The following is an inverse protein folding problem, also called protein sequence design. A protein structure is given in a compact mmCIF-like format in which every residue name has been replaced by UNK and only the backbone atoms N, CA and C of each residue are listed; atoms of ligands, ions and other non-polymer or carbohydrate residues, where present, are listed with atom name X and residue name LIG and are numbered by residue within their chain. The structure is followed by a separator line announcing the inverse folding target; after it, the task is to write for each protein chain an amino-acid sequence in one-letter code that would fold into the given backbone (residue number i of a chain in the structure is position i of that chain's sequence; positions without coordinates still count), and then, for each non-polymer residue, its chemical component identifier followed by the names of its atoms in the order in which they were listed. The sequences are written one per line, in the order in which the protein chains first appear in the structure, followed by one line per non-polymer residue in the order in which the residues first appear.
data_IF_683649365017
#
_entry.id   IF_683649365017
#
_cell.length_a   1.000
_cell.length_b   1.000
_cell.length_c   1.000
_cell.angle_alpha   90.00
_cell.angle_beta   90.00
_cell.angle_gamma   90.00
#
_symmetry.space_group_name_H-M   'P 1'
#
loop_
_entity.id
_entity.type
_entity.pdbx_description
1 polymer ?
#
# COMPACT_ATOMS: atom_id res chain seq x y z
N UNK A 1 -11.48 -2.06 15.54
CA UNK A 1 -10.16 -0.89 14.98
C UNK A 1 -10.81 0.13 15.44
N UNK A 2 -9.70 1.05 15.21
CA UNK A 2 -9.07 2.17 15.90
C UNK A 2 -8.62 3.02 14.95
N UNK A 3 -9.16 4.10 14.96
CA UNK A 3 -9.03 5.47 14.46
C UNK A 3 -8.37 6.79 15.16
N UNK A 4 -7.23 7.41 14.67
CA UNK A 4 -6.43 8.53 15.18
C UNK A 4 -6.76 9.96 14.55
N UNK A 5 -6.93 10.76 15.66
CA UNK A 5 -7.79 12.11 15.25
C UNK A 5 -6.38 12.87 15.61
N UNK A 6 -5.73 14.02 15.32
CA UNK A 6 -4.64 15.22 15.67
C UNK A 6 -5.47 16.32 15.16
N UNK A 7 -6.05 16.83 16.70
CA UNK A 7 -6.69 18.09 16.34
C UNK A 7 -5.74 19.06 16.53
N UNK A 8 -5.50 20.15 15.84
CA UNK A 8 -4.50 21.37 15.99
C UNK A 8 -5.66 22.38 16.93
N UNK A 9 -5.02 21.97 18.34
CA UNK A 9 -5.14 23.24 19.29
C UNK A 9 -3.72 23.91 19.46
N UNK A 10 -3.75 25.22 19.45
CA UNK A 10 -2.89 26.41 19.45
C UNK A 10 -3.37 26.84 21.23
N UNK A 11 -3.31 26.04 21.90
CA UNK A 11 -2.60 26.91 23.46
C UNK A 11 -2.46 25.52 24.25
N UNK A 12 -1.43 25.98 25.08
CA UNK A 12 -0.99 25.58 25.96
C UNK A 12 -1.26 24.62 27.16
N UNK A 13 -1.32 23.38 26.57
CA UNK A 13 -1.24 22.30 27.77
C UNK A 13 -0.97 20.86 27.49
N UNK A 14 0.32 20.27 28.07
CA UNK A 14 0.65 19.41 27.62
C UNK A 14 -0.25 18.04 28.39
N UNK A 15 -0.51 17.06 27.40
CA UNK A 15 -1.71 16.35 27.26
C UNK A 15 -1.56 15.85 25.77
N UNK A 16 -0.66 14.70 24.95
CA UNK A 16 -0.83 14.62 23.73
C UNK A 16 -1.84 13.46 23.88
N UNK A 17 -2.69 13.23 24.39
CA UNK A 17 -3.88 12.19 24.21
C UNK A 17 -4.45 12.05 23.06
N UNK A 18 -3.37 10.93 22.50
CA UNK A 18 -4.07 10.30 21.11
C UNK A 18 -5.49 10.00 21.08
N UNK A 19 -6.63 10.54 20.83
CA UNK A 19 -7.60 9.78 21.36
C UNK A 19 -7.53 8.60 20.20
N UNK A 20 -7.63 7.23 20.41
CA UNK A 20 -7.96 6.20 20.15
C UNK A 20 -9.42 6.30 19.65
N UNK A 21 -10.35 6.27 18.82
CA UNK A 21 -11.38 6.78 18.78
C UNK A 21 -11.78 4.88 18.21
N UNK A 22 -13.07 4.49 18.28
CA UNK A 22 -13.17 2.69 17.55
C UNK A 22 -14.66 2.81 16.85
N UNK A 23 -14.17 2.15 15.59
CA UNK A 23 -15.29 1.90 14.59
C UNK A 23 -16.43 1.38 14.94
N UNK A 24 -17.60 2.02 14.33
CA UNK A 24 -18.55 1.36 15.02
C UNK A 24 -18.93 -0.18 14.10
N UNK A 25 -19.72 -0.95 14.50
CA UNK A 25 -20.30 -2.09 13.55
C UNK A 25 -20.59 -1.17 11.72
N UNK A 26 -21.31 -0.43 11.41
CA UNK A 26 -21.26 -0.13 10.48
C UNK A 26 -20.11 0.82 9.69
N UNK A 27 -19.66 1.34 10.18
CA UNK A 27 -18.35 2.18 9.51
C UNK A 27 -16.93 0.60 9.56
N UNK A 28 -17.42 -0.23 10.43
CA UNK A 28 -16.61 -1.62 9.89
C UNK A 28 -16.76 -2.29 8.87
N UNK A 29 -18.17 -2.59 8.37
CA UNK A 29 -18.41 -2.63 7.16
C UNK A 29 -18.17 -1.91 5.66
N UNK A 30 -18.34 -0.67 6.16
CA UNK A 30 -17.67 -0.08 4.95
C UNK A 30 -16.32 0.03 4.55
N UNK A 31 -15.81 -0.01 5.61
CA UNK A 31 -13.97 -0.47 5.43
C UNK A 31 -13.88 -1.59 5.05
N UNK A 32 -14.52 -2.72 5.45
CA UNK A 32 -14.32 -3.96 4.77
C UNK A 32 -14.92 -4.00 3.49
N UNK A 33 -16.10 -3.41 2.95
CA UNK A 33 -16.46 -3.30 1.20
C UNK A 33 -15.17 -2.44 0.73
N UNK A 34 -14.65 -1.33 1.29
CA UNK A 34 -13.20 -0.91 0.52
C UNK A 34 -12.20 -2.27 0.34
N UNK A 35 -11.67 -2.86 1.08
CA UNK A 35 -10.93 -3.94 1.42
C UNK A 35 -10.93 -5.11 0.65
N UNK A 36 -12.18 -5.71 0.67
CA UNK A 36 -12.90 -6.93 -0.06
C UNK A 36 -13.11 -6.50 -1.36
N UNK A 37 -13.64 -5.47 -1.79
CA UNK A 37 -14.20 -5.51 -3.02
C UNK A 37 -12.94 -5.81 -4.13
N UNK A 38 -12.89 -6.32 -5.12
CA UNK A 38 -11.96 -6.31 -6.24
C UNK A 38 -11.66 -5.05 -7.19
N UNK A 39 -11.13 -4.79 -7.35
CA UNK A 39 -10.54 -3.44 -8.28
C UNK A 39 -9.81 -3.68 -9.78
N UNK A 40 -9.84 -3.10 -10.73
CA UNK A 40 -9.16 -3.53 -11.71
C UNK A 40 -8.01 -2.47 -11.26
N UNK A 41 -6.85 -3.66 -11.86
CA UNK A 41 -5.37 -2.39 -12.14
C UNK A 41 -5.18 -2.55 -13.62
N UNK A 42 -4.65 -1.30 -14.38
CA UNK A 42 -4.73 -1.39 -15.76
C UNK A 42 -3.15 -1.44 -15.90
N UNK A 43 -3.19 -1.82 -16.96
CA UNK A 43 -1.63 -1.57 -17.21
C UNK A 43 -1.43 -0.63 -18.68
N UNK A 44 -0.65 0.51 -18.54
CA UNK A 44 -0.78 1.54 -19.45
C UNK A 44 -0.47 1.05 -20.87
N UNK A 45 -1.20 1.95 -21.92
CA UNK A 45 -0.21 1.76 -23.17
C UNK A 45 1.09 2.14 -23.55
N UNK A 46 1.72 1.69 -24.34
CA UNK A 46 1.48 0.53 -25.11
C UNK A 46 1.62 -0.89 -24.70
N UNK A 47 1.56 -1.30 -23.31
CA UNK A 47 1.55 -2.26 -22.57
C UNK A 47 0.62 -3.55 -23.42
N UNK A 48 1.62 -4.93 -23.20
CA UNK A 48 0.49 -6.28 -23.47
C UNK A 48 -0.40 -6.68 -21.97
N UNK A 49 0.60 -6.16 -20.74
CA UNK A 49 0.16 -6.76 -20.05
C UNK A 49 -1.36 -6.45 -19.82
N UNK A 50 -2.30 -8.00 -18.89
CA UNK A 50 -3.53 -7.39 -18.91
C UNK A 50 -4.23 -6.57 -17.61
N UNK A 51 -5.39 -6.74 -17.49
CA UNK A 51 -5.99 -5.85 -16.25
C UNK A 51 -6.04 -7.01 -14.98
N UNK A 52 -5.67 -6.84 -13.71
CA UNK A 52 -5.58 -7.56 -12.41
C UNK A 52 -6.34 -7.57 -12.35
N UNK A 53 -7.38 -8.65 -11.42
CA UNK A 53 -8.46 -7.82 -10.20
C UNK A 53 -7.56 -8.08 -9.26
N UNK A 54 -7.09 -7.03 -8.53
CA UNK A 54 -6.87 -7.23 -7.09
C UNK A 54 -7.79 -6.77 -6.23
N UNK A 55 -8.24 -7.66 -4.77
CA UNK A 55 -8.80 -6.87 -3.46
C UNK A 55 -7.71 -6.93 -2.40
N UNK A 56 -7.55 -5.58 -2.08
CA UNK A 56 -6.63 -4.61 -1.32
C UNK A 56 -6.58 -5.55 -0.23
N UNK A 57 -7.40 -5.90 0.20
CA UNK A 57 -7.10 -6.43 1.78
C UNK A 57 -5.80 -7.94 1.22
N UNK A 58 -6.04 -8.87 0.37
CA UNK A 58 -5.21 -9.72 0.31
C UNK A 58 -3.92 -9.70 -0.83
N UNK A 59 -4.03 -8.42 -1.63
CA UNK A 59 -2.69 -7.52 -1.54
C UNK A 59 -1.97 -6.66 -0.81
N UNK A 60 -2.62 -6.20 0.25
CA UNK A 60 -1.89 -5.70 1.13
C UNK A 60 -0.82 -6.71 1.88
N UNK A 61 -1.93 -7.81 2.23
CA UNK A 61 -1.39 -8.85 3.44
C UNK A 61 -0.14 -9.53 2.81
N UNK A 62 -0.31 -9.71 1.19
CA UNK A 62 0.87 -10.59 0.37
C UNK A 62 2.08 -8.89 0.61
N UNK A 63 1.83 -7.99 -0.23
CA UNK A 63 3.01 -6.58 0.18
C UNK A 63 3.69 -7.10 1.41
N UNK A 64 2.54 -7.36 2.81
CA UNK A 64 3.22 -7.28 4.19
C UNK A 64 4.10 -8.04 4.57
N UNK A 65 3.42 -9.41 4.06
CA UNK A 65 4.64 -10.75 4.29
C UNK A 65 5.94 -10.47 3.63
N UNK A 66 6.31 -10.11 2.49
CA UNK A 66 7.57 -10.13 1.80
C UNK A 66 7.90 -9.11 2.12
N UNK A 67 7.66 -7.49 2.29
CA UNK A 67 8.25 -6.74 3.19
C UNK A 67 9.05 -7.31 4.66
N UNK A 68 8.24 -7.94 5.36
CA UNK A 68 9.19 -9.18 6.53
C UNK A 68 10.07 -9.70 6.10
N UNK A 69 9.93 -10.50 5.03
CA UNK A 69 10.65 -11.18 4.22
C UNK A 69 11.94 -11.00 3.92
N UNK A 70 11.67 -9.69 3.50
CA UNK A 70 13.08 -8.60 2.78
C UNK A 70 13.83 -7.86 4.44
N UNK A 71 13.27 -8.42 5.70
CA UNK A 71 13.54 -7.66 6.28
C UNK A 71 13.34 -5.73 6.21
N UNK A 72 12.62 -5.71 5.94
CA UNK A 72 12.07 -4.10 5.69
C UNK A 72 10.88 -4.12 6.99
N UNK A 73 11.26 -3.53 8.25
CA UNK A 73 10.44 -3.52 9.32
C UNK A 73 9.38 -2.16 9.11
N UNK A 74 8.10 -2.46 9.24
CA UNK A 74 6.93 -1.46 9.55
C UNK A 74 6.48 -1.77 10.89
N UNK A 75 5.57 -0.47 11.11
CA UNK A 75 5.08 0.05 12.43
C UNK A 75 3.84 -0.54 12.19
N UNK A 76 2.86 0.28 11.03
CA UNK A 76 1.41 -0.31 11.01
C UNK A 76 1.28 0.47 9.57
N UNK A 77 0.27 -0.11 8.83
CA UNK A 77 -1.00 -0.09 7.95
C UNK A 77 -2.00 0.61 7.94
N UNK A 78 -2.25 1.79 7.32
CA UNK A 78 -3.36 2.40 8.11
C UNK A 78 -3.86 2.94 6.38
N UNK A 79 -5.28 2.72 6.13
CA UNK A 79 -6.41 3.66 5.42
C UNK A 79 -6.15 5.07 5.47
N UNK A 80 -6.12 6.26 4.57
CA UNK A 80 -6.17 7.77 4.58
C UNK A 80 -6.83 8.22 3.27
N UNK A 81 -6.83 9.31 3.50
CA UNK A 81 -7.42 10.30 2.22
C UNK A 81 -9.51 10.33 2.10
N UNK A 82 -9.84 10.72 1.08
CA UNK A 82 -11.02 10.25 0.80
C UNK A 82 -11.73 8.65 1.45
N UNK A 83 -10.70 7.64 1.18
CA UNK A 83 -11.42 6.94 1.16
C UNK A 83 -11.27 6.27 3.20
N UNK A 84 -11.09 7.00 3.73
CA UNK A 84 -11.04 7.02 5.26
C UNK A 84 -11.96 7.98 5.82
N UNK A 85 -12.36 8.79 4.96
CA UNK A 85 -13.15 10.05 5.30
C UNK A 85 -14.42 9.68 4.65
N UNK A 86 -15.09 8.65 3.62
CA UNK A 86 -15.85 7.70 3.19
C UNK A 86 -16.55 6.94 4.57
N UNK A 87 -15.48 6.05 5.10
CA UNK A 87 -15.74 4.95 6.46
C UNK A 87 -16.36 5.80 6.91
N UNK A 88 -15.64 6.87 7.42
CA UNK A 88 -16.68 7.84 8.87
C UNK A 88 -17.58 8.87 9.10
N UNK A 89 -18.05 8.96 7.62
CA UNK A 89 -19.05 10.04 7.25
C UNK A 89 -20.47 8.83 6.67
N UNK A 90 -21.75 9.65 7.31
CA UNK A 90 -22.58 9.15 7.18
C UNK A 90 -23.08 10.09 6.19
N UNK A 91 -22.48 9.70 4.73
CA UNK A 91 -23.33 10.29 3.76
C UNK A 91 -23.50 9.33 2.43
N UNK A 92 -24.92 9.13 1.83
CA UNK A 92 -24.96 8.45 0.80
C UNK A 92 -23.72 8.36 -0.39
N UNK A 93 -24.03 9.71 -0.26
CA UNK A 93 -23.43 10.33 -1.65
C UNK A 93 -22.03 10.65 -1.70
N UNK A 94 -21.29 10.42 -0.86
CA UNK A 94 -19.43 10.82 -0.31
C UNK A 94 -19.10 9.97 -1.16
N UNK A 95 -18.25 9.44 -2.57
CA UNK A 95 -17.62 9.61 -3.12
C UNK A 95 -16.19 9.65 -2.77
N UNK A 96 -15.69 8.39 -2.88
CA UNK A 96 -13.91 8.85 -2.70
C UNK A 96 -13.04 8.54 -4.05
N UNK A 97 -12.34 9.16 -4.30
CA UNK A 97 -11.26 9.14 -6.05
C UNK A 97 -10.26 7.75 -5.49
N UNK A 98 -9.49 7.37 -4.49
CA UNK A 98 -8.51 6.74 -4.67
C UNK A 98 -8.42 6.27 -2.95
N UNK A 99 -7.59 5.08 -3.00
CA UNK A 99 -7.51 4.00 -1.79
C UNK A 99 -6.24 4.50 -1.82
N UNK A 100 -6.09 5.55 -0.44
CA UNK A 100 -4.62 6.09 0.03
C UNK A 100 -4.15 4.76 1.13
N UNK A 101 -3.32 3.91 1.06
CA UNK A 101 -2.73 3.28 2.02
C UNK A 101 -1.32 3.75 2.46
N UNK A 102 -1.11 4.63 3.54
CA UNK A 102 0.24 4.38 4.35
C UNK A 102 0.22 3.15 5.15
N UNK A 103 1.75 3.18 4.91
CA UNK A 103 2.57 2.06 5.50
C UNK A 103 4.06 2.78 6.21
N UNK A 104 3.73 2.48 7.41
CA UNK A 104 5.24 3.78 8.10
C UNK A 104 6.26 2.64 8.24
N UNK A 105 7.01 2.74 7.62
CA UNK A 105 8.50 1.86 8.15
C UNK A 105 9.17 2.16 8.51
N UNK A 106 10.56 1.41 9.06
CA UNK A 106 11.25 1.77 9.84
C UNK A 106 12.43 1.56 9.80
N UNK A 107 12.63 0.82 8.20
CA UNK A 107 14.02 0.81 7.53
C UNK A 107 14.15 1.99 6.93
N UNK A 108 14.87 2.74 6.83
CA UNK A 108 14.74 3.90 6.10
C UNK A 108 15.00 3.48 4.85
N UNK A 109 14.08 4.35 3.43
CA UNK A 109 13.65 4.21 2.19
C UNK A 109 15.39 4.43 1.35
N UNK A 110 16.45 5.20 2.04
CA UNK A 110 17.78 5.43 1.44
C UNK A 110 19.07 3.99 2.10
N UNK A 111 18.35 3.41 3.09
CA UNK A 111 19.59 2.38 3.60
C UNK A 111 19.23 1.47 2.25
N UNK A 112 21.02 0.88 2.27
CA UNK A 112 21.26 -0.13 1.05
C UNK A 112 20.88 -1.41 1.86
N UNK A 113 20.64 -2.70 1.15
CA UNK A 113 20.48 -3.81 1.30
C UNK A 113 21.03 -4.85 0.33
N UNK A 114 21.36 -6.08 0.80
CA UNK A 114 21.47 -7.12 0.06
C UNK A 114 20.25 -7.35 -0.67
N UNK A 115 19.68 -7.35 -1.70
CA UNK A 115 18.49 -7.68 -2.72
C UNK A 115 18.56 -9.05 -2.82
N UNK A 116 17.43 -9.66 -2.90
CA UNK A 116 17.07 -11.22 -3.89
C UNK A 116 17.10 -10.96 -5.21
N UNK A 117 17.14 -9.77 -5.54
CA UNK A 117 16.77 -9.86 -6.71
C UNK A 117 18.61 -10.16 -7.76
N UNK A 118 18.23 -10.49 -8.97
CA UNK A 118 19.28 -10.85 -9.34
C UNK A 118 19.71 -10.04 -10.44
N UNK A 119 21.01 -9.34 -10.14
CA UNK A 119 21.69 -8.41 -11.88
C UNK A 119 21.37 -9.43 -13.35
N UNK A 120 21.50 -8.68 -14.12
CA UNK A 120 22.15 -9.67 -15.58
C UNK A 120 22.56 -10.51 -15.39
N UNK A 121 23.72 -10.49 -14.68
CA UNK A 121 24.82 -11.58 -14.17
C UNK A 121 24.54 -12.72 -13.10
N UNK A 122 23.43 -12.62 -12.87
CA UNK A 122 23.17 -13.84 -11.62
C UNK A 122 23.71 -13.37 -10.77
N UNK A 123 24.05 -12.29 -9.87
CA UNK A 123 24.70 -11.95 -8.79
C UNK A 123 23.75 -11.61 -7.63
N UNK A 124 23.63 -11.08 -6.81
CA UNK A 124 22.98 -10.05 -5.41
C UNK A 124 23.74 -8.91 -5.30
N UNK A 125 23.38 -8.08 -5.73
CA UNK A 125 23.78 -6.56 -5.27
C UNK A 125 23.21 -5.73 -4.25
N UNK A 126 23.95 -4.65 -4.06
CA UNK A 126 23.24 -3.86 -3.25
C UNK A 126 22.39 -2.57 -3.79
N UNK A 127 21.04 -2.34 -3.07
CA UNK A 127 20.07 -1.20 -3.55
C UNK A 127 19.24 -0.75 -2.58
N UNK A 128 19.04 0.45 -2.97
CA UNK A 128 17.96 1.30 -1.52
C UNK A 128 16.88 0.39 -1.24
N UNK A 129 16.18 0.48 -0.10
CA UNK A 129 15.29 0.18 -0.04
C UNK A 129 14.62 -0.04 -0.55
N UNK A 130 13.65 1.07 -1.22
CA UNK A 130 12.91 1.74 -2.00
C UNK A 130 12.73 0.70 -3.25
N UNK A 131 14.15 0.53 -4.07
CA UNK A 131 14.44 -0.44 -5.27
C UNK A 131 13.45 -2.12 -4.74
N UNK A 132 13.97 -2.68 -3.32
CA UNK A 132 13.68 -3.74 -3.16
C UNK A 132 11.71 -3.49 -2.73
N UNK A 133 11.05 -2.17 -2.49
CA UNK A 133 9.90 -2.47 -1.95
C UNK A 133 9.36 -2.40 -3.26
N UNK A 134 9.58 -1.44 -4.22
CA UNK A 134 9.28 -1.33 -5.82
C UNK A 134 9.53 -2.96 -6.29
N UNK A 135 10.20 -4.14 -6.10
CA UNK A 135 10.52 -5.06 -6.58
C UNK A 135 9.43 -5.69 -5.83
N UNK A 136 9.05 -6.07 -4.66
CA UNK A 136 7.75 -6.50 -3.75
C UNK A 136 6.24 -6.44 -4.33
N UNK A 137 6.52 -4.90 -4.55
CA UNK A 137 5.54 -4.54 -5.02
C UNK A 137 5.03 -5.58 -6.54
N UNK A 138 6.01 -5.47 -7.74
CA UNK A 138 6.00 -6.21 -8.91
C UNK A 138 6.11 -7.56 -8.76
N UNK A 139 6.80 -8.14 -7.51
CA UNK A 139 6.24 -9.83 -7.73
C UNK A 139 5.01 -10.35 -6.81
N UNK A 140 4.32 -8.88 -6.46
CA UNK A 140 2.98 -9.83 -5.93
C UNK A 140 1.96 -9.13 -7.19
N UNK A 141 2.41 -7.90 -8.30
CA UNK A 141 1.31 -8.36 -9.53
C UNK A 141 1.69 -9.38 -10.03
N UNK A 142 2.93 -9.70 -10.57
CA UNK A 142 3.13 -11.07 -11.31
C UNK A 142 2.53 -12.30 -10.72
N UNK A 143 2.39 -12.53 -9.19
CA UNK A 143 1.63 -13.51 -9.28
C UNK A 143 0.43 -13.59 -9.49
N UNK A 144 -0.47 -12.34 -9.61
CA UNK A 144 -1.74 -12.14 -10.03
C UNK A 144 -1.59 -12.32 -11.62
N UNK A 145 -0.82 -12.29 -12.32
CA UNK A 145 -0.47 -12.57 -13.83
C UNK A 145 -0.74 -13.56 -14.34
N UNK A 146 0.47 -14.69 -13.24
CA UNK A 146 1.01 -15.86 -13.90
C UNK A 146 -0.26 -16.75 -13.09
N UNK A 147 -1.16 -16.65 -12.62
CA UNK A 147 -2.54 -17.28 -11.85
C UNK A 147 -3.54 -16.78 -13.34
N UNK A 148 -3.41 -16.27 -13.68
CA UNK A 148 -4.44 -15.40 -14.85
C UNK A 148 -4.15 -16.75 -16.50
N UNK A 149 -2.69 -16.88 -16.18
CA UNK A 149 -1.94 -17.37 -17.30
C UNK A 149 -1.75 -19.34 -16.77
N UNK A 150 -2.17 -20.11 -17.90
CA UNK A 150 -2.24 -21.61 -17.41
C UNK A 150 -1.03 -21.80 -16.81
N UNK A 151 -0.67 -23.04 -15.50
CA UNK A 151 -0.02 -23.81 -15.03
C UNK A 151 1.28 -24.05 -15.91
N UNK A 152 2.26 -23.01 -16.37
CA UNK A 152 3.41 -23.81 -17.07
C UNK A 152 4.40 -22.37 -16.89
N UNK A 153 4.90 -22.48 -15.54
CA UNK A 153 6.01 -21.65 -15.52
C UNK A 153 6.23 -21.44 -14.17
N UNK A 154 6.59 -22.28 -13.02
CA UNK A 154 6.72 -22.00 -11.35
C UNK A 154 8.26 -22.10 -11.25
N UNK A 155 9.50 -21.00 -11.20
CA UNK A 155 10.36 -20.94 -11.21
C UNK A 155 11.41 -20.13 -12.47
N UNK A 156 10.75 -19.35 -12.74
CA UNK A 156 11.28 -18.15 -14.37
C UNK A 156 11.75 -16.82 -12.57
N UNK A 157 12.70 -16.86 -12.78
CA UNK A 157 13.65 -15.81 -11.96
C UNK A 157 13.73 -14.66 -12.90
N UNK A 158 13.06 -12.91 -12.26
CA UNK A 158 12.90 -12.32 -13.36
C UNK A 158 14.23 -11.48 -13.27
N UNK A 159 14.55 -10.98 -14.55
CA UNK A 159 15.69 -9.71 -14.08
C UNK A 159 15.17 -8.07 -13.50
N UNK A 160 16.01 -7.26 -13.31
CA UNK A 160 15.85 -6.37 -12.76
C UNK A 160 14.86 -5.25 -13.95
N UNK A 161 15.52 -5.39 -15.13
CA UNK A 161 14.78 -4.87 -16.35
C UNK A 161 13.06 -5.30 -16.61
N UNK A 162 13.13 -6.95 -16.78
CA UNK A 162 11.67 -7.11 -17.19
C UNK A 162 10.58 -6.29 -15.65
N UNK A 163 10.80 -6.50 -14.49
CA UNK A 163 10.46 -6.19 -13.16
C UNK A 163 10.21 -4.37 -13.42
N UNK A 164 11.21 -3.60 -13.95
CA UNK A 164 10.81 -2.64 -14.02
C UNK A 164 9.81 -1.95 -15.12
N UNK A 165 10.05 -2.96 -16.15
CA UNK A 165 8.74 -2.67 -17.16
C UNK A 165 7.16 -2.99 -16.90
N UNK A 166 7.48 -3.98 -16.34
CA UNK A 166 6.05 -4.59 -15.25
C UNK A 166 5.14 -3.51 -14.65
N UNK A 167 6.46 -2.68 -13.41
CA UNK A 167 5.83 -2.05 -12.77
C UNK A 167 5.27 -0.45 -13.40
N UNK A 168 6.19 0.16 -14.36
CA UNK A 168 6.14 1.20 -15.51
C UNK A 168 4.58 1.05 -15.93
N UNK A 169 4.25 -0.37 -16.54
CA UNK A 169 3.17 -0.62 -17.21
C UNK A 169 1.75 -0.31 -16.14
N UNK A 170 1.95 -0.54 -14.87
CA UNK A 170 1.08 -0.50 -13.92
C UNK A 170 0.87 0.65 -12.78
N UNK A 171 1.79 1.24 -12.75
CA UNK A 171 2.11 2.73 -11.60
C UNK A 171 1.58 3.60 -12.84
N UNK A 172 0.83 4.05 -12.28
CA UNK A 172 0.52 5.58 -12.04
C UNK A 172 1.29 6.99 -12.02
N UNK A 173 1.79 6.86 -10.88
CA UNK A 173 2.74 7.79 -9.75
C UNK A 173 3.40 6.75 -9.20
N UNK A 174 5.14 7.25 -9.04
CA UNK A 174 6.18 6.40 -8.53
C UNK A 174 7.41 7.64 -8.30
N UNK A 175 7.10 8.33 -7.57
CA UNK A 175 7.66 9.21 -6.60
C UNK A 175 8.75 8.60 -5.30
N UNK A 176 10.14 9.36 -5.33
CA UNK A 176 10.42 9.23 -3.74
C UNK A 176 10.94 10.50 -3.57
N UNK A 177 10.67 11.22 -1.82
CA UNK A 177 11.17 12.30 -1.30
C UNK A 177 11.79 11.45 -0.50
N UNK A 178 13.09 12.25 -0.64
CA UNK A 178 14.33 12.29 0.64
C UNK A 178 14.83 13.39 1.11
N UNK A 179 14.68 13.72 2.14
CA UNK A 179 15.41 14.79 3.35
C UNK A 179 14.87 14.72 4.05
N UNK A 180 16.38 15.34 5.32
CA UNK A 180 16.37 14.58 6.70
C UNK A 180 14.45 15.30 7.45
N UNK A 181 13.94 15.99 6.87
CA UNK A 181 12.39 16.22 7.52
C UNK A 181 11.30 15.58 6.76
N UNK A 182 11.64 15.35 5.60
CA UNK A 182 10.41 14.54 4.70
C UNK A 182 10.88 13.61 3.78
N UNK A 183 10.98 11.98 4.60
CA UNK A 183 11.24 10.69 3.91
C UNK A 183 9.96 9.51 3.70
N UNK A 184 9.86 9.94 2.39
CA UNK A 184 8.56 9.07 1.82
C UNK A 184 8.52 8.91 0.33
N UNK A 185 8.09 7.25 -0.32
CA UNK A 185 7.76 7.12 -1.20
C UNK A 185 6.43 6.85 -1.62
N UNK A 186 5.88 6.84 -3.10
CA UNK A 186 4.15 6.45 -2.98
C UNK A 186 4.92 5.86 -4.50
N UNK A 187 3.54 4.60 -4.60
CA UNK A 187 3.37 4.08 -5.54
C UNK A 187 1.64 3.93 -6.31
N UNK A 188 1.36 4.38 -7.23
CA UNK A 188 0.20 4.44 -7.25
C UNK A 188 -0.55 3.60 -8.39
N UNK A 189 -0.82 2.54 -8.35
CA UNK A 189 -1.68 1.64 -9.23
C UNK A 189 -2.70 2.15 -10.11
N UNK A 190 -2.76 1.89 -11.39
CA UNK A 190 -3.58 2.89 -12.01
C UNK A 190 -5.05 1.70 -11.99
N UNK A 191 -6.11 2.53 -11.91
CA UNK A 191 -7.30 1.97 -11.93
C UNK A 191 -7.98 3.17 -12.87
N UNK A 192 -8.44 2.65 -14.61
CA UNK A 192 -9.03 3.90 -15.08
C UNK A 192 -10.60 4.62 -15.04
N UNK A 193 -11.07 3.61 -14.06
CA UNK A 193 -12.55 3.81 -13.42
C UNK A 193 -12.41 4.92 -11.79
N UNK A 194 -11.33 5.28 -11.81
CA UNK A 194 -10.53 6.00 -10.54
C UNK A 194 -10.37 4.87 -9.42
N UNK A 195 -10.46 5.00 -8.36
CA UNK A 195 -9.89 4.18 -7.39
C UNK A 195 -8.72 3.46 -7.46
N UNK A 196 -7.85 4.68 -7.91
CA UNK A 196 -6.20 4.14 -7.88
C UNK A 196 -5.86 3.85 -6.70
N UNK A 197 -4.98 2.11 -6.42
CA UNK A 197 -4.49 2.14 -5.12
C UNK A 197 -3.16 2.51 -5.02
N UNK A 198 -3.01 3.46 -4.17
CA UNK A 198 -1.98 4.24 -3.95
C UNK A 198 -1.01 3.72 -2.89
N UNK A 199 0.00 3.39 -2.64
CA UNK A 199 0.16 2.57 -1.94
C UNK A 199 1.73 3.89 -1.36
N UNK A 200 2.25 4.80 0.13
CA UNK A 200 2.25 5.53 0.54
C UNK A 200 3.38 4.98 1.86
N UNK A 201 4.50 4.46 1.42
CA UNK A 201 5.85 4.16 2.27
C UNK A 201 6.41 5.25 3.25
N UNK A 202 6.10 5.52 4.39
CA UNK A 202 6.36 6.57 5.36
C UNK A 202 7.31 6.49 6.00
N UNK A 203 8.34 7.12 5.65
CA UNK A 203 9.85 7.23 7.51
C UNK A 203 9.75 8.17 7.78
N UNK A 204 9.54 9.37 7.39
CA UNK A 204 8.90 11.02 8.19
C UNK A 204 8.09 11.30 7.11
N UNK A 205 7.36 12.42 7.74
CA UNK A 205 6.51 13.27 6.64
C UNK A 205 6.91 14.74 7.49
N UNK A 206 7.33 15.60 6.72
CA UNK A 206 7.48 16.75 7.16
C UNK A 206 6.09 17.87 7.92
N UNK A 207 5.07 17.42 7.35
CA UNK A 207 3.37 17.36 7.87
C UNK A 207 2.57 16.37 7.60
N UNK A 208 1.79 15.80 8.46
CA UNK A 208 1.09 14.60 8.37
C UNK A 208 0.00 15.67 7.87
N UNK A 209 -0.85 16.41 7.48
CA UNK A 209 -1.75 16.70 6.74
C UNK A 209 -1.93 17.61 6.21
N UNK A 210 -2.50 18.74 5.12
CA UNK A 210 -2.92 19.51 4.67
C UNK A 210 -4.42 20.19 4.90
N UNK A 211 -5.20 18.94 4.96
CA UNK A 211 -6.17 19.82 4.86
C UNK A 211 -7.08 18.70 5.43
N UNK A 212 -8.43 19.17 6.47
CA UNK A 212 -9.18 17.94 6.84
C UNK A 212 -9.53 16.78 6.56
N UNK A 213 -9.67 16.88 5.14
CA UNK A 213 -10.07 15.26 4.09
C UNK A 213 -8.76 14.63 4.90
N UNK A 214 -7.99 14.66 5.02
CA UNK A 214 -6.55 14.30 5.21
C UNK A 214 -6.12 13.42 6.42
N UNK A 215 -7.05 14.25 7.29
CA UNK A 215 -6.52 14.03 8.79
C UNK A 215 -6.82 12.85 9.45
N UNK A 216 -7.81 11.74 9.02
CA UNK A 216 -8.14 10.39 9.17
C UNK A 216 -7.26 9.33 8.72
N UNK A 217 -6.94 8.81 9.75
CA UNK A 217 -5.77 7.74 9.34
C UNK A 217 -6.75 6.52 10.33
N UNK A 218 -7.01 5.03 9.73
CA UNK A 218 -7.84 4.27 10.48
C UNK A 218 -6.62 3.06 10.12
N UNK A 219 -6.25 2.41 11.53
CA UNK A 219 -5.68 1.37 11.35
C UNK A 219 -6.06 0.10 10.88
N UNK A 220 -5.66 -0.58 9.78
CA UNK A 220 -5.99 -1.73 9.17
C UNK A 220 -5.49 -3.33 9.50
N UNK A 221 -4.40 -2.87 10.67
CA UNK A 221 -3.62 -4.30 11.30
C UNK A 221 -4.87 -5.81 11.76
N UNK A 222 -5.84 -4.79 12.05
CA UNK A 222 -6.66 -6.28 12.62
C UNK A 222 -7.22 -7.03 11.74
N UNK A 223 -7.61 -6.29 10.31
CA UNK A 223 -8.30 -6.76 9.47
C UNK A 223 -7.21 -7.84 8.53
N UNK A 224 -5.78 -7.17 8.17
CA UNK A 224 -4.82 -8.06 7.84
C UNK A 224 -4.16 -9.05 8.55
N UNK A 225 -4.51 -9.53 9.79
CA UNK A 225 -4.22 -10.29 10.72
C UNK A 225 -5.28 -11.37 10.88
N UNK A 226 -6.51 -11.01 10.80
CA UNK A 226 -8.23 -12.46 10.34
C UNK A 226 -7.32 -13.34 10.19
N UNK A 227 -7.16 -14.06 10.42
CA UNK A 227 -7.22 -15.69 9.68
C UNK A 227 -8.46 -15.72 8.92
N UNK A 228 -8.10 -16.10 7.87
CA UNK A 228 -9.12 -16.78 7.26
C UNK A 228 -9.95 -17.97 7.68
N UNK A 229 -10.92 -17.78 8.53
CA UNK A 229 -12.02 -19.39 8.60
C UNK A 229 -12.21 -19.69 7.35
N UNK A 230 -11.29 -20.77 6.91
CA UNK A 230 -11.76 -21.85 6.10
C UNK A 230 -13.06 -21.97 6.61
N UNK A 231 -14.34 -21.69 5.81
CA UNK A 231 -15.33 -22.48 6.15
C UNK A 231 -15.33 -23.71 5.18
N UNK A 232 -14.72 -24.98 5.90
CA UNK A 232 -15.64 -26.12 5.26
C UNK A 232 -16.50 -26.30 5.07
N UNK A 233 -17.30 -26.41 3.63
CA UNK A 233 -18.56 -26.86 3.74
C UNK A 233 -18.48 -28.15 3.02
#
# INVERSE_FOLDING_TARGET
MHVSHTSTNSNNNNNNNNTKVYLTCEQTDKLKHILDRSIPICSSPPSSFPTLNLTPRSFLRQVRNKLKEYSIDITSIRLNGGAASYVLVNDSNFVYRDIDILIHIKTPLSSEQKTTLFSSNNESYLCDVWTIIKYIICSCLLEHITNIKTSEQQSQQYTHHYLSTILDAYAKKNIKISSEQDSWALLSLQNYSGQNLELKFVEHLKRQWQFSVDSFQINLEPLLYEKQLKIQN
#
